data_IF_414509594027
#
_entry.id   IF_414509594027
#
_cell.length_a   1.000
_cell.length_b   1.000
_cell.length_c   1.000
_cell.angle_alpha   90.00
_cell.angle_beta   90.00
_cell.angle_gamma   90.00
#
_symmetry.space_group_name_H-M   'P 1'
#
loop_
_entity.id
_entity.type
_entity.pdbx_description
1 polymer ?
#
# COMPACT_ATOMS: atom_id res chain seq x y z
N UNK A 1 -12.67 7.45 -56.37
CA UNK A 1 -14.45 7.40 -56.07
C UNK A 1 -14.94 8.71 -56.50
N UNK A 2 -14.23 9.59 -56.25
CA UNK A 2 -14.97 11.17 -57.26
C UNK A 2 -14.92 11.25 -58.07
N UNK A 3 -13.85 10.77 -59.13
CA UNK A 3 -13.59 10.52 -60.56
C UNK A 3 -15.04 9.72 -61.05
N UNK A 4 -15.49 8.82 -60.23
CA UNK A 4 -16.70 8.04 -60.71
C UNK A 4 -18.08 8.80 -60.73
N UNK A 5 -17.71 9.46 -59.16
CA UNK A 5 -19.27 10.05 -58.96
C UNK A 5 -19.55 11.22 -60.20
N UNK A 6 -18.22 11.61 -60.58
CA UNK A 6 -18.28 12.91 -61.49
C UNK A 6 -18.74 12.46 -62.83
N UNK A 7 -18.35 10.99 -63.04
CA UNK A 7 -18.78 10.63 -64.26
C UNK A 7 -20.05 10.22 -64.62
N UNK A 8 -20.97 9.69 -63.12
CA UNK A 8 -22.06 9.34 -63.15
C UNK A 8 -23.38 10.87 -63.50
N UNK A 9 -22.53 11.92 -62.93
CA UNK A 9 -23.50 13.01 -62.89
C UNK A 9 -23.45 13.38 -64.63
N UNK A 10 -22.26 13.28 -65.53
CA UNK A 10 -22.14 13.31 -66.76
C UNK A 10 -22.65 12.51 -67.55
N UNK A 11 -23.22 11.50 -66.96
CA UNK A 11 -24.27 10.48 -67.72
C UNK A 11 -25.37 11.01 -68.47
N UNK A 12 -26.16 11.57 -67.22
CA UNK A 12 -27.23 12.60 -68.07
C UNK A 12 -27.52 13.52 -69.01
N UNK A 13 -26.16 13.90 -69.14
CA UNK A 13 -25.82 15.45 -70.28
C UNK A 13 -25.33 14.30 -71.97
N UNK A 14 -25.15 12.96 -71.86
CA UNK A 14 -24.37 12.23 -72.89
C UNK A 14 -25.75 11.18 -73.01
N UNK A 15 -26.46 10.91 -72.51
CA UNK A 15 -27.65 9.95 -73.14
C UNK A 15 -28.40 11.37 -73.92
N UNK A 16 -29.05 12.24 -73.14
CA UNK A 16 -29.53 13.81 -73.60
C UNK A 16 -29.10 14.12 -75.40
N UNK A 17 -27.85 13.66 -75.63
CA UNK A 17 -27.20 14.51 -76.77
C UNK A 17 -27.19 13.06 -78.12
N UNK A 18 -27.00 11.99 -77.45
CA UNK A 18 -26.88 10.71 -78.18
C UNK A 18 -28.18 10.47 -79.34
N UNK A 19 -29.55 10.95 -78.81
CA UNK A 19 -30.94 10.61 -79.55
C UNK A 19 -31.06 11.52 -80.51
N UNK A 20 -30.11 11.99 -81.90
CA UNK A 20 -30.28 12.57 -82.57
C UNK A 20 -30.99 11.59 -83.87
N UNK A 21 -32.26 11.61 -83.71
CA UNK A 21 -33.39 11.37 -84.82
C UNK A 21 -34.59 11.86 -84.81
N UNK A 22 -34.82 13.18 -84.43
CA UNK A 22 -36.03 14.15 -84.23
C UNK A 22 -35.99 15.46 -85.21
N UNK A 23 -36.95 15.85 -85.85
CA UNK A 23 -37.08 17.11 -86.30
C UNK A 23 -36.59 18.34 -85.83
N UNK A 24 -35.62 19.42 -86.22
CA UNK A 24 -35.34 20.12 -85.07
C UNK A 24 -36.18 21.67 -85.08
N UNK A 25 -37.58 21.33 -84.64
CA UNK A 25 -38.51 22.06 -84.10
C UNK A 25 -39.05 22.00 -82.76
N UNK A 26 -39.10 23.04 -81.96
CA UNK A 26 -39.40 23.24 -80.84
C UNK A 26 -39.08 22.01 -79.50
N UNK A 27 -38.61 21.09 -79.77
CA UNK A 27 -38.49 20.06 -78.61
C UNK A 27 -37.39 20.12 -77.32
N UNK A 28 -36.79 21.08 -77.52
CA UNK A 28 -35.23 21.26 -76.12
C UNK A 28 -36.59 22.05 -74.85
N UNK A 29 -37.19 22.85 -74.73
CA UNK A 29 -38.28 23.07 -73.64
C UNK A 29 -38.82 21.27 -72.99
N UNK A 30 -39.62 20.26 -73.39
CA UNK A 30 -40.10 19.17 -72.92
C UNK A 30 -38.91 18.59 -72.37
N UNK A 31 -37.79 18.53 -73.53
CA UNK A 31 -36.36 18.09 -72.92
C UNK A 31 -36.38 18.39 -71.61
N UNK A 32 -35.91 19.95 -71.28
CA UNK A 32 -35.46 20.48 -70.50
C UNK A 32 -36.48 20.10 -69.07
N UNK A 33 -37.85 20.23 -69.39
CA UNK A 33 -38.61 19.97 -68.02
C UNK A 33 -38.50 18.43 -67.65
N UNK A 34 -38.29 17.42 -68.64
CA UNK A 34 -38.08 16.13 -68.54
C UNK A 34 -36.69 15.53 -67.37
N UNK A 35 -35.33 16.66 -67.78
CA UNK A 35 -34.38 16.81 -67.28
C UNK A 35 -34.39 17.47 -65.80
N UNK A 36 -35.20 18.23 -65.54
CA UNK A 36 -35.42 18.72 -64.10
C UNK A 36 -35.91 17.90 -63.54
N UNK A 37 -37.34 17.66 -64.20
CA UNK A 37 -37.84 16.01 -62.95
C UNK A 37 -36.88 15.29 -62.57
N UNK A 38 -36.03 14.80 -63.60
CA UNK A 38 -35.54 13.67 -63.41
C UNK A 38 -34.12 14.05 -62.41
N UNK A 39 -33.19 15.64 -62.54
CA UNK A 39 -32.53 15.58 -61.56
C UNK A 39 -33.05 16.08 -60.41
N UNK A 40 -34.43 16.16 -60.34
CA UNK A 40 -35.03 16.23 -58.75
C UNK A 40 -35.33 15.15 -58.23
N UNK A 41 -35.92 14.26 -58.72
CA UNK A 41 -36.01 12.79 -58.33
C UNK A 41 -34.56 12.47 -58.24
N UNK A 42 -33.35 12.50 -59.03
CA UNK A 42 -32.03 12.10 -58.29
C UNK A 42 -31.55 12.68 -57.52
N UNK A 43 -31.91 13.83 -56.80
CA UNK A 43 -31.44 14.43 -56.10
C UNK A 43 -31.89 14.19 -54.84
N UNK A 44 -33.60 14.11 -54.59
CA UNK A 44 -34.67 13.19 -53.56
C UNK A 44 -33.37 12.04 -52.88
N UNK A 45 -33.00 10.90 -54.01
CA UNK A 45 -32.64 9.30 -53.99
C UNK A 45 -31.00 9.60 -52.90
N UNK A 46 -30.27 10.68 -53.67
CA UNK A 46 -28.88 10.66 -53.15
C UNK A 46 -28.85 11.49 -52.22
N UNK A 47 -29.62 12.63 -51.97
CA UNK A 47 -29.10 13.52 -50.71
C UNK A 47 -29.03 13.02 -49.73
N UNK A 48 -29.93 12.03 -49.28
CA UNK A 48 -30.11 11.49 -47.95
C UNK A 48 -28.77 10.46 -47.37
N UNK A 49 -28.62 9.16 -48.29
CA UNK A 49 -26.84 8.73 -48.25
C UNK A 49 -26.04 9.41 -48.22
N UNK A 50 -25.63 10.42 -49.36
CA UNK A 50 -24.96 11.24 -49.33
C UNK A 50 -24.45 11.93 -47.77
N UNK A 51 -25.57 12.89 -47.81
CA UNK A 51 -25.20 13.26 -46.37
C UNK A 51 -25.04 12.15 -45.11
N UNK A 52 -25.59 10.91 -44.94
CA UNK A 52 -25.13 10.82 -43.76
C UNK A 52 -24.03 9.53 -44.07
N UNK A 53 -23.51 9.36 -45.02
CA UNK A 53 -22.29 9.65 -44.90
C UNK A 53 -21.38 10.27 -44.89
N UNK A 54 -21.20 11.80 -45.10
CA UNK A 54 -20.60 12.31 -44.63
C UNK A 54 -20.61 12.96 -42.81
N UNK A 55 -21.83 12.65 -42.71
CA UNK A 55 -21.52 13.16 -41.02
C UNK A 55 -21.66 11.86 -40.38
N UNK A 56 -21.71 10.42 -40.60
CA UNK A 56 -21.00 9.19 -40.48
C UNK A 56 -19.56 9.12 -40.21
N UNK A 57 -18.75 9.52 -41.31
CA UNK A 57 -17.58 9.62 -41.19
C UNK A 57 -16.63 10.89 -40.42
N UNK A 58 -17.82 11.95 -40.61
CA UNK A 58 -17.70 12.98 -39.94
C UNK A 58 -17.05 12.53 -37.80
N UNK A 59 -18.44 12.22 -37.45
CA UNK A 59 -18.72 11.95 -36.27
C UNK A 59 -17.78 10.34 -36.05
N UNK A 60 -17.39 9.56 -37.22
CA UNK A 60 -16.39 8.41 -36.88
C UNK A 60 -15.13 8.68 -36.63
N UNK A 61 -14.60 10.18 -37.05
CA UNK A 61 -13.65 10.77 -36.97
C UNK A 61 -13.19 11.38 -35.66
N UNK A 62 -14.26 12.27 -35.44
CA UNK A 62 -14.76 12.97 -34.09
C UNK A 62 -14.56 11.67 -32.32
N UNK A 63 -15.42 11.15 -32.96
CA UNK A 63 -15.32 9.69 -31.61
C UNK A 63 -13.87 8.73 -31.68
N UNK A 64 -13.09 8.89 -32.60
CA UNK A 64 -12.32 8.40 -32.82
C UNK A 64 -10.82 9.70 -31.91
N UNK A 65 -11.09 10.82 -32.25
CA UNK A 65 -10.16 11.76 -31.85
C UNK A 65 -10.45 11.91 -29.85
N UNK A 66 -11.94 11.96 -30.06
CA UNK A 66 -12.24 12.22 -28.41
C UNK A 66 -11.51 10.83 -27.56
N UNK A 67 -11.63 9.70 -28.22
CA UNK A 67 -11.34 8.22 -27.12
C UNK A 67 -9.56 8.55 -27.34
N UNK A 68 -8.66 9.05 -28.47
CA UNK A 68 -6.99 9.20 -28.43
C UNK A 68 -7.17 10.55 -27.22
N UNK A 69 -7.61 11.35 -27.66
CA UNK A 69 -7.52 12.59 -26.04
C UNK A 69 -7.73 11.80 -24.64
N UNK A 70 -8.73 11.22 -24.33
CA UNK A 70 -9.25 10.26 -23.21
C UNK A 70 -8.05 9.17 -22.98
N UNK A 71 -7.64 8.67 -23.78
CA UNK A 71 -6.78 7.77 -23.15
C UNK A 71 -5.41 8.32 -23.23
N UNK A 72 -5.24 9.61 -23.82
CA UNK A 72 -3.93 10.24 -23.42
C UNK A 72 -3.86 11.14 -22.10
N UNK A 73 -5.02 11.89 -21.88
CA UNK A 73 -5.47 12.27 -20.40
C UNK A 73 -5.46 11.03 -19.78
N UNK A 74 -6.05 9.97 -19.21
CA UNK A 74 -5.79 9.07 -18.79
C UNK A 74 -4.40 7.90 -18.37
N UNK A 75 -3.87 7.70 -19.29
CA UNK A 75 -2.25 7.78 -19.49
C UNK A 75 -1.32 8.84 -18.72
N UNK A 76 -1.70 9.81 -18.62
CA UNK A 76 -0.97 11.01 -17.66
C UNK A 76 -1.62 11.10 -16.51
N UNK A 77 -2.66 10.99 -16.23
CA UNK A 77 -3.18 10.84 -15.24
C UNK A 77 -2.55 9.36 -14.38
N UNK A 78 -2.87 8.43 -14.53
CA UNK A 78 -2.16 6.99 -14.19
C UNK A 78 -0.74 7.22 -14.40
N UNK A 79 0.30 7.95 -15.20
CA UNK A 79 1.78 8.02 -14.85
C UNK A 79 1.95 8.82 -13.46
N UNK A 80 1.27 10.12 -13.49
CA UNK A 80 1.38 11.08 -12.15
C UNK A 80 0.58 10.21 -11.03
N UNK A 81 0.03 9.72 -11.06
CA UNK A 81 -0.42 8.90 -9.90
C UNK A 81 0.38 7.51 -9.60
N UNK A 82 1.09 6.54 -10.55
CA UNK A 82 2.23 6.51 -10.01
C UNK A 82 3.16 6.46 -9.56
N UNK A 83 3.70 7.51 -10.31
CA UNK A 83 5.03 8.70 -9.77
C UNK A 83 4.56 9.04 -8.39
N UNK A 84 3.67 9.70 -7.90
CA UNK A 84 3.12 10.15 -6.44
C UNK A 84 3.34 8.91 -5.36
N UNK A 85 2.84 7.61 -6.54
CA UNK A 85 2.78 6.28 -5.24
C UNK A 85 4.04 5.90 -4.71
N UNK A 86 5.35 6.29 -5.78
CA UNK A 86 6.71 6.02 -5.74
C UNK A 86 6.91 6.95 -4.41
N UNK A 87 6.84 8.27 -4.78
CA UNK A 87 7.12 9.20 -3.93
C UNK A 87 6.71 9.27 -2.36
N UNK A 88 5.77 9.01 -2.46
CA UNK A 88 5.16 8.39 -0.97
C UNK A 88 5.61 7.19 -0.37
N UNK A 89 5.72 5.99 -0.96
CA UNK A 89 6.15 4.75 -0.67
C UNK A 89 7.72 5.46 -0.59
N UNK A 90 8.68 6.42 -0.97
CA UNK A 90 10.09 6.67 -0.51
C UNK A 90 10.24 7.03 0.70
N UNK A 91 9.04 8.31 0.40
CA UNK A 91 9.25 8.95 2.56
C UNK A 91 8.57 7.91 3.09
N UNK A 92 7.79 7.15 3.18
CA UNK A 92 7.47 6.44 4.05
C UNK A 92 8.15 5.69 4.46
N UNK A 93 9.04 4.99 3.42
CA UNK A 93 10.05 3.84 3.61
C UNK A 93 11.17 4.20 4.34
N UNK A 94 11.85 5.93 4.42
CA UNK A 94 12.63 6.27 5.01
C UNK A 94 12.45 6.81 6.49
N UNK A 95 10.77 6.76 6.79
CA UNK A 95 10.25 7.35 7.91
C UNK A 95 10.30 5.75 8.62
N UNK A 96 9.91 4.48 8.11
CA UNK A 96 10.03 2.99 8.88
C UNK A 96 11.13 2.72 9.14
N UNK A 97 12.54 3.16 8.55
CA UNK A 97 13.86 3.33 9.10
C UNK A 97 14.21 3.66 9.85
N UNK A 98 13.97 5.22 10.12
CA UNK A 98 14.18 5.92 11.20
C UNK A 98 13.71 6.00 12.44
N UNK A 99 12.29 5.03 12.09
CA UNK A 99 11.59 4.60 13.51
C UNK A 99 12.40 3.53 13.72
N UNK A 100 12.37 2.56 13.20
CA UNK A 100 13.30 1.41 13.08
C UNK A 100 14.58 1.52 13.94
N UNK A 101 15.27 2.42 13.39
CA UNK A 101 16.11 2.86 14.74
C UNK A 101 16.06 3.24 15.88
N UNK A 102 15.28 4.50 15.96
CA UNK A 102 15.02 4.67 17.30
C UNK A 102 13.91 4.05 18.20
N UNK A 103 13.43 2.87 17.67
CA UNK A 103 12.85 1.82 18.38
C UNK A 103 13.91 0.73 18.82
N UNK A 104 15.04 0.86 18.18
CA UNK A 104 16.23 -0.22 18.38
C UNK A 104 17.02 0.53 19.50
N UNK A 105 17.14 1.72 19.70
CA UNK A 105 17.81 2.36 20.28
C UNK A 105 17.36 2.54 21.40
N UNK A 106 15.77 2.56 21.74
CA UNK A 106 14.91 3.07 23.04
C UNK A 106 15.18 1.55 23.69
N UNK A 107 15.17 0.10 22.48
CA UNK A 107 14.91 -1.23 23.32
C UNK A 107 16.58 -1.59 23.94
N UNK A 108 17.51 -0.97 23.16
CA UNK A 108 19.15 -1.38 23.54
C UNK A 108 18.92 -0.66 24.88
N UNK A 109 18.48 1.06 25.15
CA UNK A 109 18.68 1.36 26.63
C UNK A 109 17.86 0.27 27.50
N UNK A 110 16.65 0.07 27.29
CA UNK A 110 15.47 -0.55 27.76
C UNK A 110 16.45 -1.89 28.58
N UNK A 111 17.11 -2.33 27.38
CA UNK A 111 17.55 -3.68 28.03
C UNK A 111 18.95 -3.29 29.40
N UNK A 112 19.36 -2.45 28.74
CA UNK A 112 20.55 -2.00 29.83
C UNK A 112 20.04 -1.72 30.74
N UNK A 113 19.09 -0.81 31.23
CA UNK A 113 18.20 -0.44 32.18
C UNK A 113 18.11 -2.03 33.31
N UNK A 114 17.48 -3.03 32.29
CA UNK A 114 16.36 -4.27 33.09
C UNK A 114 18.08 -4.81 33.32
N UNK A 115 18.84 -4.76 32.77
CA UNK A 115 20.00 -5.55 32.93
C UNK A 115 20.84 -5.10 34.50
N UNK A 116 21.04 -3.68 34.29
CA UNK A 116 22.17 -3.10 35.14
C UNK A 116 21.11 -3.11 36.76
N UNK A 117 19.41 -3.23 36.88
CA UNK A 117 18.75 -3.14 37.86
C UNK A 117 18.33 -4.97 38.30
N UNK A 118 18.93 -5.54 37.41
CA UNK A 118 18.90 -7.37 37.87
C UNK A 118 20.41 -7.63 38.13
N UNK A 119 21.10 -7.12 37.93
CA UNK A 119 22.86 -7.43 38.36
C UNK A 119 22.81 -6.93 39.70
N UNK A 120 21.74 -5.39 40.42
CA UNK A 120 21.68 -4.90 41.39
C UNK A 120 21.24 -5.68 42.30
N UNK A 121 20.02 -6.68 41.92
CA UNK A 121 19.19 -7.56 42.54
C UNK A 121 19.76 -8.85 42.77
N UNK A 122 20.95 -9.04 41.89
CA UNK A 122 21.70 -10.40 42.43
C UNK A 122 22.54 -10.48 42.91
N UNK A 123 23.66 -8.92 42.93
CA UNK A 123 24.04 -8.71 44.30
C UNK A 123 23.54 -8.84 45.41
N UNK A 124 22.43 -7.88 45.96
CA UNK A 124 21.99 -7.87 47.01
C UNK A 124 21.53 -9.07 47.70
N UNK A 125 21.29 -9.72 46.64
CA UNK A 125 20.13 -11.18 46.91
C UNK A 125 22.07 -12.21 47.32
N UNK A 126 22.80 -12.25 46.57
CA UNK A 126 23.80 -12.92 47.23
C UNK A 126 24.71 -12.34 48.61
N UNK A 127 25.00 -11.25 48.79
CA UNK A 127 25.13 -10.70 50.05
C UNK A 127 24.27 -10.82 51.03
N UNK A 128 22.96 -10.94 50.95
CA UNK A 128 22.10 -11.51 51.92
C UNK A 128 22.21 -13.25 51.93
N UNK A 129 22.46 -14.15 51.46
CA UNK A 129 22.70 -15.35 51.25
C UNK A 129 24.29 -15.46 51.91
N UNK A 130 24.92 -15.02 52.05
CA UNK A 130 26.50 -15.14 52.02
C UNK A 130 26.03 -14.50 53.97
N UNK A 131 25.46 -13.74 54.13
CA UNK A 131 24.94 -12.69 55.61
C UNK A 131 24.67 -14.07 56.26
N UNK A 132 23.59 -14.64 55.88
CA UNK A 132 22.81 -16.27 56.03
C UNK A 132 23.60 -17.19 56.52
N UNK A 133 24.18 -17.36 55.22
CA UNK A 133 25.78 -18.56 55.50
C UNK A 133 26.57 -18.64 56.71
N UNK A 134 26.81 -16.62 56.74
CA UNK A 134 27.97 -16.91 57.99
C UNK A 134 27.25 -16.47 59.13
N UNK A 135 25.61 -16.34 59.26
CA UNK A 135 25.32 -16.66 60.39
C UNK A 135 25.07 -18.40 60.71
N UNK A 136 24.60 -19.05 60.04
CA UNK A 136 24.48 -20.29 60.18
C UNK A 136 26.09 -21.04 60.61
N UNK A 137 26.94 -20.94 59.85
CA UNK A 137 28.61 -21.48 59.85
C UNK A 137 28.99 -20.70 61.50
N UNK A 138 28.50 -19.59 62.34
CA UNK A 138 29.17 -19.35 63.44
C UNK A 138 28.07 -20.10 64.68
N UNK A 139 26.81 -20.25 64.15
CA UNK A 139 25.97 -20.62 64.96
C UNK A 139 26.58 -22.05 65.20
N UNK A 140 27.26 -23.11 63.96
CA UNK A 140 27.19 -24.06 63.79
C UNK A 140 28.38 -24.32 64.26
N UNK A 141 29.36 -23.54 64.32
CA UNK A 141 30.62 -23.53 64.89
C UNK A 141 30.69 -23.56 66.47
N UNK A 142 29.93 -22.42 67.19
CA UNK A 142 29.56 -22.27 68.60
C UNK A 142 28.79 -23.61 69.03
N UNK A 143 27.65 -24.78 68.58
CA UNK A 143 27.61 -25.52 68.84
C UNK A 143 28.37 -26.84 68.89
N UNK A 144 29.20 -26.91 68.11
CA UNK A 144 30.51 -27.96 68.20
C UNK A 144 31.58 -27.44 68.90
N UNK A 145 31.43 -26.17 69.09
CA UNK A 145 32.35 -25.56 70.43
C UNK A 145 32.22 -26.43 71.48
N UNK A 146 30.41 -26.04 71.94
CA UNK A 146 29.61 -26.43 73.20
C UNK A 146 29.61 -27.90 73.13
N UNK A 147 29.16 -28.57 72.06
CA UNK A 147 29.11 -30.00 72.26
C UNK A 147 30.61 -30.67 72.45
N UNK A 148 31.60 -30.05 72.18
CA UNK A 148 32.96 -30.85 72.20
C UNK A 148 33.62 -30.27 73.63
N UNK A 149 33.07 -29.31 74.49
CA UNK A 149 33.16 -28.58 75.81
C UNK A 149 32.48 -29.54 76.58
N UNK A 150 31.19 -29.75 76.48
CA UNK A 150 30.27 -30.67 77.26
C UNK A 150 30.65 -32.72 77.19
N UNK A 151 31.24 -32.92 76.23
CA UNK A 151 31.60 -33.82 76.16
C UNK A 151 33.31 -34.20 76.44
N UNK A 152 33.87 -33.75 76.42
CA UNK A 152 35.30 -33.22 77.29
C UNK A 152 35.02 -33.46 78.66
N UNK A 153 34.93 -34.55 79.72
CA UNK A 153 34.62 -35.55 80.95
C UNK A 153 35.68 -34.25 81.95
N UNK A 154 35.30 -32.64 81.79
CA UNK A 154 35.70 -31.62 82.82
C UNK A 154 35.07 -31.04 83.04
N UNK A 155 33.56 -30.75 82.66
CA UNK A 155 32.56 -29.91 83.60
C UNK A 155 32.18 -31.28 84.59
N UNK A 156 33.00 -31.31 85.97
CA UNK A 156 31.59 -31.95 87.11
C UNK A 156 31.49 -30.34 87.53
N UNK A 157 29.88 -30.10 86.56
CA UNK A 157 28.86 -29.55 87.53
C UNK A 157 27.85 -30.31 87.89
N UNK A 158 28.65 -30.14 89.50
CA UNK A 158 27.80 -31.01 90.43
C UNK A 158 26.88 -30.94 90.44
N UNK A 159 25.84 -31.64 90.75
CA UNK A 159 24.31 -31.33 91.07
C UNK A 159 24.03 -30.62 92.40
N UNK A 160 24.67 -30.43 93.11
CA UNK A 160 24.69 -29.25 94.24
C UNK A 160 25.13 -27.52 93.80
N UNK A 161 25.78 -27.43 92.91
CA UNK A 161 26.06 -26.22 92.32
C UNK A 161 25.19 -25.67 91.41
N UNK A 162 24.50 -25.97 90.72
CA UNK A 162 23.18 -26.10 89.97
C UNK A 162 21.89 -25.61 90.71
N UNK A 163 22.02 -26.45 92.15
CA UNK A 163 20.62 -26.19 93.07
C UNK A 163 20.92 -24.80 93.95
N UNK A 164 22.49 -24.53 94.11
CA UNK A 164 22.62 -23.16 94.93
C UNK A 164 22.37 -22.10 93.94
N UNK A 165 22.50 -22.36 92.57
CA UNK A 165 22.27 -20.67 91.73
C UNK A 165 20.54 -20.87 91.42
N UNK A 166 20.70 -22.05 91.51
CA UNK A 166 18.45 -21.67 91.38
C UNK A 166 18.38 -21.29 92.92
N UNK A 167 18.84 -21.37 93.65
CA UNK A 167 17.88 -20.86 95.29
C UNK A 167 18.25 -19.44 95.01
N UNK A 168 19.68 -19.01 94.95
CA UNK A 168 20.21 -17.60 95.16
C UNK A 168 19.61 -16.73 93.72
N UNK A 169 18.45 -17.22 93.03
CA UNK A 169 17.77 -16.63 91.87
C UNK A 169 16.86 -16.40 92.38
N UNK A 170 16.00 -16.79 93.27
CA UNK A 170 14.41 -17.05 93.50
C UNK A 170 14.82 -16.47 95.19
N UNK A 171 15.57 -15.71 95.65
CA UNK A 171 16.13 -15.79 96.67
C UNK A 171 15.93 -13.87 96.39
#
# INVERSE_FOLDING_TARGET
>A
MKTKILFVLFVPIFLFSATSDAPKDYDIVPRTINFIIFAAILYYLIAQPLKNFFINRSNGIAKRLEAISEKLKDSKNKKEAAIKRVDEANVLAKDIINTAHKEAENLKKGVEKDLSQDIANLIKNYDNQKEFEKRKMTKEAVCKVLDEIFAEKNLKLDQSDLVDIVLKKVG
#
